data_IF_346712043525
#
_entry.id   IF_346712043525
#
_cell.length_a   1.000
_cell.length_b   1.000
_cell.length_c   1.000
_cell.angle_alpha   90.00
_cell.angle_beta   90.00
_cell.angle_gamma   90.00
#
_symmetry.space_group_name_H-M   'P 1'
#
loop_
_entity.id
_entity.type
_entity.pdbx_description
1 polymer ?
#
# COMPACT_ATOMS: atom_id res chain seq x y z
N UNK A 1 -16.93 31.83 -64.51
CA UNK A 1 -16.80 32.48 -62.97
C UNK A 1 -17.89 31.19 -62.83
N UNK A 2 -18.12 30.25 -62.20
CA UNK A 2 -19.55 29.88 -61.07
C UNK A 2 -18.74 29.53 -60.04
N UNK A 3 -19.49 30.11 -59.05
CA UNK A 3 -19.33 29.13 -57.70
C UNK A 3 -20.01 28.22 -57.54
N UNK A 4 -18.91 27.31 -56.55
CA UNK A 4 -19.41 26.14 -55.68
C UNK A 4 -19.29 26.39 -54.32
N UNK A 5 -20.99 27.05 -54.12
CA UNK A 5 -20.86 27.05 -52.74
C UNK A 5 -21.05 25.71 -52.08
N UNK A 6 -19.85 25.26 -51.35
CA UNK A 6 -20.13 24.42 -50.10
C UNK A 6 -21.08 24.55 -49.09
N UNK A 7 -22.25 24.08 -49.25
CA UNK A 7 -23.43 24.52 -48.14
C UNK A 7 -23.26 23.56 -47.47
N UNK A 8 -22.29 24.44 -46.04
CA UNK A 8 -22.44 23.42 -44.70
C UNK A 8 -24.09 23.44 -44.41
N UNK A 9 -24.48 22.45 -43.55
CA UNK A 9 -26.26 22.76 -43.13
C UNK A 9 -26.04 23.31 -42.27
N UNK A 10 -26.45 24.34 -41.91
CA UNK A 10 -26.57 25.84 -40.83
C UNK A 10 -27.89 24.73 -39.84
N UNK A 11 -26.98 24.95 -38.56
CA UNK A 11 -27.62 24.26 -36.74
C UNK A 11 -28.56 22.99 -37.11
N UNK A 12 -27.94 21.71 -36.82
CA UNK A 12 -28.36 20.82 -36.66
C UNK A 12 -28.55 20.65 -35.13
N UNK A 13 -29.52 20.97 -33.85
CA UNK A 13 -29.08 21.02 -32.92
C UNK A 13 -28.82 19.52 -32.82
N UNK A 14 -27.60 19.42 -32.05
CA UNK A 14 -27.38 17.29 -31.47
C UNK A 14 -28.76 17.64 -31.04
N UNK A 15 -29.35 16.10 -31.83
CA UNK A 15 -30.21 15.64 -31.08
C UNK A 15 -30.42 14.98 -30.14
N UNK A 16 -31.32 14.92 -28.68
CA UNK A 16 -31.26 14.33 -27.33
C UNK A 16 -30.51 13.16 -27.52
N UNK A 17 -30.88 11.84 -28.51
CA UNK A 17 -30.19 10.83 -28.46
C UNK A 17 -28.71 11.13 -28.57
N UNK A 18 -28.15 12.09 -29.51
CA UNK A 18 -26.51 12.43 -29.59
C UNK A 18 -25.87 12.83 -28.50
N UNK A 19 -26.91 13.16 -27.39
CA UNK A 19 -26.36 14.19 -26.77
C UNK A 19 -25.74 12.75 -25.75
N UNK A 20 -27.00 11.92 -25.17
CA UNK A 20 -26.87 10.87 -24.54
C UNK A 20 -26.09 9.76 -24.43
N UNK A 21 -25.50 9.93 -26.12
CA UNK A 21 -24.48 9.19 -26.78
C UNK A 21 -23.13 9.84 -26.21
N UNK A 22 -22.85 10.73 -26.62
CA UNK A 22 -21.98 11.59 -25.91
C UNK A 22 -21.65 11.56 -24.88
N UNK A 23 -22.73 12.05 -23.35
CA UNK A 23 -22.45 11.64 -22.37
C UNK A 23 -21.99 10.10 -22.02
N UNK A 24 -22.67 9.22 -22.49
CA UNK A 24 -22.31 7.99 -21.90
C UNK A 24 -20.77 7.49 -22.74
N UNK A 25 -20.59 8.47 -23.63
CA UNK A 25 -18.74 7.98 -23.83
C UNK A 25 -17.88 8.53 -23.35
N UNK A 26 -18.15 9.90 -22.76
CA UNK A 26 -17.58 10.79 -21.72
C UNK A 26 -17.29 9.96 -20.00
N UNK A 27 -18.57 9.10 -20.13
CA UNK A 27 -18.78 8.76 -18.58
C UNK A 27 -17.85 7.46 -18.84
N UNK A 28 -17.96 6.23 -20.10
CA UNK A 28 -17.04 5.33 -20.46
C UNK A 28 -15.54 5.73 -20.47
N UNK A 29 -15.46 6.99 -21.13
CA UNK A 29 -13.51 7.51 -21.17
C UNK A 29 -13.06 7.78 -19.63
N UNK A 30 -13.83 8.52 -19.06
CA UNK A 30 -13.89 8.68 -17.64
C UNK A 30 -13.19 7.49 -17.10
N UNK A 31 -14.43 6.71 -16.70
CA UNK A 31 -13.70 5.20 -15.95
C UNK A 31 -12.88 4.35 -16.19
N UNK A 32 -12.96 3.93 -17.85
CA UNK A 32 -11.25 3.82 -18.54
C UNK A 32 -10.13 4.53 -17.71
N UNK A 33 -10.26 6.21 -18.55
CA UNK A 33 -9.12 6.67 -17.48
C UNK A 33 -9.02 6.38 -15.89
N UNK A 34 -9.43 6.43 -14.87
CA UNK A 34 -9.44 6.07 -13.63
C UNK A 34 -9.02 4.80 -13.15
N UNK A 35 -9.03 3.68 -14.13
CA UNK A 35 -8.76 2.37 -14.61
C UNK A 35 -7.37 2.46 -14.55
N UNK A 36 -7.00 2.95 -15.50
CA UNK A 36 -5.85 3.21 -16.29
C UNK A 36 -4.93 3.77 -15.23
N UNK A 37 -5.57 4.71 -14.68
CA UNK A 37 -4.64 5.97 -13.40
C UNK A 37 -4.39 4.84 -12.75
N UNK A 38 -5.24 4.20 -11.68
CA UNK A 38 -4.73 3.02 -11.11
C UNK A 38 -4.47 1.97 -11.60
N UNK A 39 -3.69 1.43 -12.60
CA UNK A 39 -3.47 0.37 -12.68
C UNK A 39 -1.79 0.90 -12.51
N UNK A 40 -1.44 2.33 -13.14
CA UNK A 40 -0.49 3.23 -13.54
C UNK A 40 0.36 3.76 -11.74
N UNK A 41 -0.64 3.68 -11.01
CA UNK A 41 0.01 3.97 -9.83
C UNK A 41 0.17 2.66 -9.03
N UNK A 42 -0.29 1.48 -9.63
CA UNK A 42 -0.33 0.33 -8.71
C UNK A 42 1.18 -0.48 -9.20
N UNK A 43 1.07 -0.18 -10.43
CA UNK A 43 2.53 -0.30 -11.20
C UNK A 43 3.86 0.34 -10.49
N UNK A 44 3.38 1.55 -10.40
CA UNK A 44 4.87 2.64 -9.74
C UNK A 44 4.86 1.88 -8.12
N UNK A 45 3.53 1.56 -7.43
CA UNK A 45 4.01 1.11 -5.87
C UNK A 45 4.54 -0.06 -5.87
N UNK A 46 4.14 -0.89 -6.93
CA UNK A 46 4.52 -2.17 -6.63
C UNK A 46 5.94 -1.98 -6.76
N UNK A 47 6.47 -2.06 -7.77
CA UNK A 47 8.06 -1.50 -8.54
C UNK A 47 8.60 -1.12 -6.83
N UNK A 48 8.55 0.29 -6.68
CA UNK A 48 9.24 0.96 -5.85
C UNK A 48 8.78 0.15 -4.26
N UNK A 49 7.85 -0.69 -3.71
CA UNK A 49 7.82 -1.21 -2.55
C UNK A 49 8.66 -2.79 -2.94
N UNK A 50 8.53 -3.42 -4.44
CA UNK A 50 9.16 -4.56 -4.84
C UNK A 50 10.72 -4.15 -4.39
N UNK A 51 11.32 -3.10 -5.35
CA UNK A 51 12.88 -2.75 -5.16
C UNK A 51 12.88 -2.38 -3.63
N UNK A 52 12.71 -1.99 -2.57
CA UNK A 52 13.04 -1.56 -1.20
C UNK A 52 12.37 -2.73 -0.64
N UNK A 53 11.84 -3.72 -0.66
CA UNK A 53 11.65 -5.32 0.01
C UNK A 53 12.58 -6.26 -0.44
N UNK A 54 13.12 -6.02 -1.67
CA UNK A 54 14.12 -6.79 -2.06
C UNK A 54 15.67 -6.18 -1.48
N UNK A 55 15.61 -4.89 -1.67
CA UNK A 55 17.06 -3.92 -0.44
C UNK A 55 17.25 -4.58 0.82
N UNK A 56 15.87 -4.29 1.22
CA UNK A 56 16.31 -4.94 2.41
C UNK A 56 16.09 -6.16 2.80
N UNK A 57 15.42 -6.89 2.61
CA UNK A 57 15.81 -8.17 2.75
C UNK A 57 17.08 -8.98 2.12
N UNK A 58 18.09 -8.16 1.09
CA UNK A 58 19.66 -8.93 0.70
C UNK A 58 19.68 -8.14 2.24
N UNK A 59 20.16 -6.81 2.30
CA UNK A 59 20.45 -6.06 3.57
C UNK A 59 20.25 -7.14 5.12
N UNK A 60 19.32 -7.25 4.90
CA UNK A 60 18.71 -8.68 6.42
C UNK A 60 19.82 -9.45 6.30
N UNK A 61 19.93 -10.29 4.97
CA UNK A 61 20.81 -11.36 4.79
C UNK A 61 22.47 -10.90 4.81
N UNK A 62 22.47 -9.72 4.14
CA UNK A 62 24.14 -9.54 4.55
C UNK A 62 24.28 -8.94 5.80
N UNK A 63 23.54 -8.56 6.68
CA UNK A 63 23.75 -8.25 7.97
C UNK A 63 24.23 -8.93 8.92
N UNK A 64 23.49 -10.57 8.90
CA UNK A 64 23.45 -11.90 9.57
C UNK A 64 24.92 -12.26 8.96
N UNK A 65 25.01 -12.43 8.08
CA UNK A 65 26.41 -12.62 7.60
C UNK A 65 27.46 -11.97 8.52
N UNK A 66 27.39 -10.73 7.58
CA UNK A 66 28.27 -9.72 8.51
C UNK A 66 28.70 -10.01 10.35
N UNK A 67 27.52 -9.89 11.03
CA UNK A 67 26.87 -10.09 12.06
C UNK A 67 27.65 -11.76 12.72
N UNK A 68 27.73 -12.67 12.21
CA UNK A 68 28.20 -14.25 11.95
C UNK A 68 29.55 -14.09 12.17
N UNK A 69 30.21 -13.29 11.15
CA UNK A 69 31.80 -13.02 11.20
C UNK A 69 32.67 -11.88 12.24
N UNK A 70 31.59 -11.25 12.90
CA UNK A 70 31.85 -10.19 13.73
C UNK A 70 31.58 -10.69 15.02
N UNK A 71 31.01 -11.23 15.12
CA UNK A 71 30.89 -12.50 16.12
C UNK A 71 32.00 -13.54 16.80
N UNK A 72 31.97 -14.08 15.50
CA UNK A 72 33.45 -14.95 15.56
C UNK A 72 34.80 -14.37 15.53
N UNK A 73 34.50 -13.23 15.56
CA UNK A 73 36.06 -12.14 15.32
C UNK A 73 36.23 -11.96 17.14
N UNK A 74 35.36 -11.10 17.24
CA UNK A 74 35.02 -10.97 18.92
C UNK A 74 35.50 -12.02 19.87
N UNK A 75 34.70 -13.39 19.32
CA UNK A 75 35.08 -14.63 20.52
C UNK A 75 36.77 -15.38 19.89
N UNK A 76 37.32 -14.93 18.80
CA UNK A 76 38.89 -15.21 18.70
C UNK A 76 39.17 -13.98 19.56
N UNK A 77 39.25 -12.66 19.62
CA UNK A 77 39.97 -11.61 20.12
C UNK A 77 40.02 -11.61 21.72
N UNK A 78 38.72 -12.09 22.10
CA UNK A 78 38.47 -12.41 23.78
C UNK A 78 39.65 -13.59 23.96
N UNK A 79 39.40 -14.47 23.02
CA UNK A 79 40.31 -15.83 23.13
C UNK A 79 41.43 -15.21 23.56
N UNK A 80 42.30 -14.43 22.47
CA UNK A 80 43.34 -13.98 23.63
C UNK A 80 44.01 -14.02 25.11
N UNK A 81 42.74 -13.46 25.99
CA UNK A 81 42.82 -13.30 26.84
C UNK A 81 42.08 -13.87 27.97
N UNK A 82 41.67 -15.27 27.09
CA UNK A 82 40.47 -16.07 28.05
C UNK A 82 40.66 -17.19 27.08
N UNK A 83 40.43 -18.60 27.85
CA UNK A 83 39.72 -19.73 26.93
C UNK A 83 38.39 -19.12 25.89
N UNK A 84 38.71 -19.88 24.55
CA UNK A 84 37.94 -19.72 23.61
C UNK A 84 36.75 -19.44 23.85
N UNK A 85 36.15 -20.87 24.70
CA UNK A 85 35.09 -21.49 24.78
C UNK A 85 34.39 -20.16 26.06
N UNK A 86 35.17 -19.41 27.00
CA UNK A 86 34.62 -18.66 27.67
C UNK A 86 34.32 -17.07 27.32
N UNK A 87 35.32 -16.94 25.88
CA UNK A 87 35.04 -16.03 25.08
C UNK A 87 33.85 -15.49 24.26
N UNK A 88 33.46 -17.18 23.94
CA UNK A 88 32.16 -16.99 23.35
C UNK A 88 31.11 -17.21 23.65
N UNK A 89 31.23 -17.84 25.29
CA UNK A 89 30.16 -17.46 26.35
C UNK A 89 29.57 -16.09 26.82
N UNK A 90 30.52 -15.17 26.67
CA UNK A 90 30.22 -13.74 27.01
C UNK A 90 29.87 -12.60 25.94
N UNK A 91 30.35 -13.22 24.19
CA UNK A 91 29.66 -12.72 23.43
C UNK A 91 27.89 -13.24 22.91
N UNK A 92 27.93 -14.41 23.15
CA UNK A 92 26.62 -14.91 23.36
C UNK A 92 25.60 -14.24 24.40
N UNK A 93 26.12 -13.83 25.43
CA UNK A 93 25.37 -13.50 26.78
C UNK A 93 25.27 -11.87 26.31
N UNK A 94 25.91 -11.17 25.77
CA UNK A 94 25.69 -9.80 25.39
C UNK A 94 25.16 -9.79 23.74
N UNK A 95 25.16 -10.64 22.94
CA UNK A 95 23.74 -10.94 21.76
C UNK A 95 22.49 -11.45 22.38
N UNK A 96 22.62 -12.03 23.83
CA UNK A 96 20.99 -12.40 23.96
C UNK A 96 20.33 -11.29 24.89
N UNK A 97 21.19 -10.46 25.37
CA UNK A 97 20.85 -9.00 26.20
C UNK A 97 20.72 -7.88 24.60
N UNK A 98 21.24 -7.94 23.99
CA UNK A 98 20.39 -6.96 22.64
C UNK A 98 19.30 -7.67 21.91
N UNK A 99 18.94 -9.20 21.89
CA UNK A 99 18.09 -9.74 21.55
C UNK A 99 16.74 -9.32 21.98
N UNK A 100 16.85 -9.60 23.60
CA UNK A 100 15.75 -9.05 24.51
C UNK A 100 15.32 -7.80 24.04
N UNK A 101 16.15 -6.96 24.38
CA UNK A 101 16.04 -5.44 24.41
C UNK A 101 15.33 -5.24 22.97
N UNK A 102 15.68 -5.44 21.78
CA UNK A 102 14.81 -5.32 20.65
C UNK A 102 13.71 -6.40 20.28
N UNK A 103 13.19 -7.49 20.91
CA UNK A 103 12.59 -8.30 21.05
C UNK A 103 11.09 -7.51 21.46
N UNK A 104 11.37 -6.49 22.62
CA UNK A 104 10.38 -6.06 23.54
C UNK A 104 10.88 -4.96 22.97
N UNK A 105 11.73 -3.96 22.30
CA UNK A 105 10.96 -2.87 21.54
C UNK A 105 10.10 -3.22 20.33
N UNK A 106 10.43 -4.43 19.59
CA UNK A 106 9.46 -4.49 18.46
C UNK A 106 8.00 -4.79 18.69
N UNK A 107 7.93 -5.79 19.93
CA UNK A 107 6.60 -6.21 20.20
C UNK A 107 6.05 -4.45 20.93
N UNK A 108 6.33 -3.88 21.73
CA UNK A 108 5.86 -2.80 22.11
C UNK A 108 5.69 -1.82 20.73
N UNK A 109 6.46 -1.73 19.38
CA UNK A 109 6.21 -1.07 18.25
C UNK A 109 4.75 -1.83 17.62
N UNK A 110 4.70 -3.30 18.06
CA UNK A 110 3.62 -4.15 16.99
C UNK A 110 2.20 -3.86 17.57
N UNK A 111 2.28 -3.61 19.17
CA UNK A 111 1.36 -3.58 20.12
C UNK A 111 0.31 -2.22 19.51
N UNK A 112 1.83 -0.62 19.11
CA UNK A 112 1.19 0.34 18.90
C UNK A 112 0.31 0.67 17.42
N UNK A 113 1.03 -0.30 16.73
CA UNK A 113 0.31 -0.61 15.35
C UNK A 113 -0.58 -1.04 15.23
N UNK A 114 -1.07 -2.47 16.07
CA UNK A 114 -2.05 -2.53 16.15
C UNK A 114 -3.44 -2.17 17.19
N UNK A 115 -3.27 -1.15 17.83
CA UNK A 115 -4.09 -0.23 18.25
C UNK A 115 -4.61 0.78 17.50
N UNK A 116 -3.96 1.10 16.36
CA UNK A 116 -3.89 2.53 15.16
C UNK A 116 -4.36 1.90 13.99
N UNK A 117 -5.07 0.39 13.99
CA UNK A 117 -5.49 -0.17 13.08
C UNK A 117 -6.63 -1.01 12.85
N UNK A 118 -7.69 -0.30 12.96
CA UNK A 118 -8.78 -1.24 13.26
C UNK A 118 -9.26 -1.82 12.67
N UNK A 119 -9.00 -3.50 13.29
CA UNK A 119 -9.09 -4.84 12.85
C UNK A 119 -9.99 -4.90 11.40
N UNK A 120 -9.43 -5.45 10.39
CA UNK A 120 -9.86 -5.16 8.81
C UNK A 120 -11.08 -5.68 9.12
N UNK A 121 -11.58 -6.75 10.02
CA UNK A 121 -12.98 -7.08 10.06
C UNK A 121 -14.32 -5.51 10.91
N UNK A 122 -13.42 -5.21 11.33
CA UNK A 122 -14.49 -3.94 12.25
C UNK A 122 -14.42 -2.84 10.86
N UNK A 123 -13.39 -2.68 10.20
CA UNK A 123 -14.00 -1.28 9.09
C UNK A 123 -14.43 -1.71 7.86
N UNK A 124 -14.75 -3.12 7.70
CA UNK A 124 -15.19 -3.65 6.81
C UNK A 124 -16.99 -3.62 7.20
N UNK A 125 -17.09 -3.95 8.63
CA UNK A 125 -18.04 -3.71 9.03
C UNK A 125 -18.51 -2.72 9.63
N UNK A 126 -18.44 -1.59 9.46
CA UNK A 126 -18.26 -0.02 9.48
C UNK A 126 -18.87 0.71 8.32
N UNK A 127 -17.83 0.23 7.40
CA UNK A 127 -18.41 0.47 5.83
C UNK A 127 -19.24 -0.28 5.35
N UNK A 128 -20.35 -1.28 5.64
CA UNK A 128 -21.24 -2.30 5.69
C UNK A 128 -22.44 -1.26 6.03
N UNK A 129 -22.30 -1.07 7.87
CA UNK A 129 -23.08 -0.27 8.05
C UNK A 129 -23.62 1.06 7.62
N UNK A 130 -22.60 1.90 7.54
CA UNK A 130 -22.76 3.42 6.78
C UNK A 130 -23.02 2.86 5.26
N UNK A 131 -22.87 1.73 4.70
CA UNK A 131 -23.86 1.69 3.57
C UNK A 131 -25.06 1.36 3.68
N UNK A 132 -25.88 0.07 4.55
CA UNK A 132 -27.01 -0.06 4.72
C UNK A 132 -27.68 1.23 5.57
N UNK A 133 -27.32 2.03 6.43
CA UNK A 133 -27.97 3.09 7.17
C UNK A 133 -28.17 4.46 5.60
N UNK A 134 -27.25 4.38 4.83
CA UNK A 134 -27.20 5.90 3.75
C UNK A 134 -28.12 5.05 3.05
N UNK A 135 -28.31 3.78 2.52
CA UNK A 135 -29.14 3.22 1.65
C UNK A 135 -30.99 3.44 2.17
N UNK A 136 -31.28 3.06 3.38
CA UNK A 136 -32.12 3.20 3.91
C UNK A 136 -32.85 4.52 3.72
N UNK A 137 -31.75 5.51 4.63
CA UNK A 137 -32.25 6.95 4.68
C UNK A 137 -32.37 7.29 3.11
N UNK A 138 -31.64 7.53 2.34
CA UNK A 138 -32.23 7.66 0.48
C UNK A 138 -33.52 6.68 0.36
N UNK A 139 -33.94 5.89 0.72
CA UNK A 139 -35.38 5.41 0.56
C UNK A 139 -36.28 6.40 0.81
N UNK A 140 -36.15 6.20 2.09
CA UNK A 140 -37.41 7.01 3.29
C UNK A 140 -37.67 8.20 2.79
N UNK A 141 -36.24 9.34 2.31
CA UNK A 141 -36.71 10.49 1.76
C UNK A 141 -37.06 10.47 0.11
N UNK A 142 -36.81 9.32 -0.92
CA UNK A 142 -37.39 9.70 -1.65
C UNK A 142 -38.92 9.17 -1.50
N UNK A 143 -39.52 8.48 -0.74
CA UNK A 143 -40.73 8.44 -0.52
C UNK A 143 -42.05 9.07 0.11
N UNK A 144 -41.06 10.08 0.86
CA UNK A 144 -41.91 11.34 1.79
C UNK A 144 -42.03 12.33 0.64
N UNK A 145 -41.24 12.56 -0.47
CA UNK A 145 -41.70 13.89 -1.65
C UNK A 145 -42.53 13.43 -2.27
N UNK A 146 -43.65 12.46 -2.03
CA UNK A 146 -44.96 12.66 -3.10
C UNK A 146 -46.07 13.25 -1.44
#
# INVERSE_FOLDING_TARGET
>A
MVSHQNTTPPNAQPSLGELVARISENVSSLVRGEIDLAKAKARLMGTQMGLGAGLLAGAGVLSLYGLGFLLDAAARGLGELMPLWAGKLVVALVLFLVAAVLALVGAKKLKQVKHSVPAPQEGLKQSAETLKSSLITGFQKAQNHE
#
